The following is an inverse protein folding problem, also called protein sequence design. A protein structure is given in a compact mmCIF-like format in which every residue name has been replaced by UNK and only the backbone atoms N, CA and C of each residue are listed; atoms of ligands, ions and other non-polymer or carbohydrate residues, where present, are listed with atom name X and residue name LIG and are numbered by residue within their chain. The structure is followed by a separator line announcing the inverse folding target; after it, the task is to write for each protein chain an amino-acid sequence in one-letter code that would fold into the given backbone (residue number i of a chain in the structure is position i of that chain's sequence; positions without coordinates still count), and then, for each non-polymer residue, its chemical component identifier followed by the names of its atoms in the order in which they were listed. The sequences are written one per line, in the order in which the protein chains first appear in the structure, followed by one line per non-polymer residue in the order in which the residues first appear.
data_IF_603595580509
#
_entry.id   IF_603595580509
#
_cell.length_a   1.000
_cell.length_b   1.000
_cell.length_c   1.000
_cell.angle_alpha   90.00
_cell.angle_beta   90.00
_cell.angle_gamma   90.00
#
_symmetry.space_group_name_H-M   'P 1'
#
loop_
_entity.id
_entity.type
_entity.pdbx_description
1 polymer ?
#
# COMPACT_ATOMS: atom_id res chain seq x y z
N UNK A 1 -8.38 16.11 7.32
CA UNK A 1 -8.12 14.89 7.50
C UNK A 1 -8.67 13.83 7.19
N UNK A 2 -7.39 12.78 7.03
CA UNK A 2 -7.46 11.83 5.86
C UNK A 2 -8.10 10.36 6.21
N UNK A 3 -8.43 9.90 5.43
CA UNK A 3 -8.59 8.22 5.68
C UNK A 3 -7.64 7.62 5.81
N UNK A 4 -6.61 7.80 5.26
CA UNK A 4 -5.02 7.34 5.04
C UNK A 4 -4.16 8.39 5.94
N UNK A 5 -3.22 7.20 7.01
CA UNK A 5 -2.50 8.54 7.79
C UNK A 5 -1.02 7.71 8.03
N UNK A 6 -0.05 8.90 7.94
CA UNK A 6 1.07 8.25 7.57
C UNK A 6 1.51 6.90 8.74
N UNK A 7 2.26 5.93 8.19
CA UNK A 7 2.52 4.47 9.42
C UNK A 7 1.12 3.87 8.78
N UNK A 8 0.01 3.86 8.47
CA UNK A 8 -1.09 3.32 7.76
C UNK A 8 -0.46 1.61 6.84
N UNK A 9 -1.06 1.09 7.01
CA UNK A 9 -1.19 -0.04 6.05
C UNK A 9 -2.16 -0.35 5.04
N UNK A 10 -1.81 -0.34 3.62
CA UNK A 10 -2.63 -0.75 3.05
C UNK A 10 -2.39 -1.72 1.52
N UNK A 11 -3.66 -2.14 1.28
CA UNK A 11 -3.62 -3.20 0.59
C UNK A 11 -3.98 -3.22 -0.40
N UNK A 12 -2.91 -3.24 -1.80
CA UNK A 12 -2.99 -3.49 -3.11
C UNK A 12 -3.38 -4.54 -4.06
N UNK A 13 -3.88 -4.31 -4.93
CA UNK A 13 -3.89 -5.01 -5.66
C UNK A 13 -3.12 -4.92 -7.31
N UNK A 14 -2.14 -5.63 -7.53
CA UNK A 14 -1.42 -4.63 -8.51
C UNK A 14 -1.24 -6.36 -10.06
N UNK A 15 -2.06 -5.83 -10.81
CA UNK A 15 -2.45 -6.37 -12.31
C UNK A 15 -1.12 -6.46 -12.94
N UNK A 16 -0.31 -7.45 -13.65
CA UNK A 16 0.78 -7.57 -14.24
C UNK A 16 0.25 -8.04 -15.88
N UNK A 17 0.53 -7.36 -16.53
CA UNK A 17 -0.47 -7.45 -18.05
C UNK A 17 1.01 -8.22 -18.54
N UNK A 18 1.98 -8.59 -18.50
CA UNK A 18 3.22 -8.93 -19.11
C UNK A 18 2.21 -10.55 -19.13
N UNK A 19 2.24 -10.51 -17.51
CA UNK A 19 2.17 -12.39 -16.91
C UNK A 19 0.85 -12.91 -17.11
N UNK A 20 -0.25 -11.60 -17.30
CA UNK A 20 -1.91 -11.72 -16.77
C UNK A 20 -1.94 -12.25 -15.44
N UNK A 21 -0.59 -12.36 -14.43
CA UNK A 21 -1.57 -12.34 -13.14
C UNK A 21 -1.26 -11.45 -12.24
N UNK A 22 -1.75 -11.49 -10.86
CA UNK A 22 -2.11 -10.55 -9.93
C UNK A 22 -1.63 -10.86 -8.80
N UNK A 23 -1.07 -9.99 -7.99
CA UNK A 23 -0.50 -10.20 -6.59
C UNK A 23 -1.02 -8.57 -5.35
N UNK A 24 -1.76 -9.48 -4.64
CA UNK A 24 -1.69 -8.33 -2.94
C UNK A 24 -0.23 -8.22 -2.15
N UNK A 25 -0.35 -7.09 -1.74
CA UNK A 25 0.88 -6.00 -1.80
C UNK A 25 0.14 -5.16 -0.40
N UNK A 26 1.06 -5.29 0.68
CA UNK A 26 0.97 -4.38 1.40
C UNK A 26 2.38 -3.24 1.26
N UNK A 27 1.25 -1.89 1.56
CA UNK A 27 2.10 -0.70 1.55
C UNK A 27 2.16 -0.10 2.69
N UNK A 28 3.00 0.68 3.40
CA UNK A 28 3.36 1.68 4.23
C UNK A 28 3.14 3.29 3.56
N UNK A 29 1.98 3.53 4.32
CA UNK A 29 1.62 5.08 3.73
C UNK A 29 2.60 6.15 4.68
N UNK A 30 3.19 7.15 3.57
CA UNK A 30 4.19 8.44 3.93
C UNK A 30 3.17 9.57 3.94
N UNK A 31 2.28 9.52 2.85
CA UNK A 31 1.73 11.17 2.90
C UNK A 31 0.18 10.98 2.41
N UNK A 32 -0.64 11.24 2.16
CA UNK A 32 -2.07 11.22 1.66
C UNK A 32 -2.62 12.15 1.26
N UNK A 33 -3.07 12.49 0.49
CA UNK A 33 -3.87 13.61 -0.34
C UNK A 33 -5.19 13.24 -0.68
N UNK A 34 -6.10 13.79 0.57
CA UNK A 34 -7.61 13.45 0.51
C UNK A 34 -8.43 14.16 -0.95
N UNK A 35 -7.74 15.56 -1.44
CA UNK A 35 -8.16 16.33 -2.42
C UNK A 35 -7.94 15.05 -3.45
N UNK A 36 -7.02 15.04 -4.24
CA UNK A 36 -6.51 14.62 -5.05
C UNK A 36 -6.88 12.61 -5.04
N UNK A 37 -6.98 12.42 -3.64
CA UNK A 37 -7.64 10.83 -3.05
C UNK A 37 -6.17 10.04 -3.98
N UNK A 38 -5.12 9.98 -3.89
CA UNK A 38 -3.61 9.14 -3.38
C UNK A 38 -3.46 9.51 -2.42
N UNK A 39 -2.23 8.04 -1.91
CA UNK A 39 -1.34 7.94 -0.90
C UNK A 39 0.02 7.82 -1.44
N UNK A 40 1.32 8.54 -1.01
CA UNK A 40 2.54 8.34 -1.15
C UNK A 40 2.64 6.90 -0.29
N UNK A 41 3.15 5.98 -0.61
CA UNK A 41 3.84 5.00 0.68
C UNK A 41 5.11 3.80 -0.12
N UNK A 42 5.32 3.21 0.60
CA UNK A 42 6.77 2.56 0.35
C UNK A 42 6.11 0.97 0.46
N UNK A 43 6.88 -0.20 -0.61
CA UNK A 43 6.17 -1.56 -0.58
C UNK A 43 6.67 -2.48 0.72
N UNK A 44 5.84 -2.40 1.45
CA UNK A 44 6.11 -3.88 2.68
C UNK A 44 5.94 -4.93 2.67
N UNK A 45 5.87 -5.78 1.54
CA UNK A 45 5.90 -6.90 1.32
C UNK A 45 6.87 -7.21 0.01
N UNK A 46 7.18 -8.43 -0.12
CA UNK A 46 8.33 -8.68 -1.20
C UNK A 46 7.48 -9.54 -2.37
N UNK A 47 7.75 -8.80 -3.66
CA UNK A 47 6.42 -9.23 -4.65
C UNK A 47 7.16 -10.52 -4.91
N UNK A 48 6.53 -11.51 -5.51
CA UNK A 48 6.70 -12.82 -5.95
C UNK A 48 7.12 -12.65 -7.36
N UNK A 49 5.47 -11.96 -8.29
CA UNK A 49 5.47 -11.90 -9.39
C UNK A 49 6.39 -11.25 -9.97
N UNK A 50 6.50 -10.25 -9.86
CA UNK A 50 6.88 -8.72 -10.32
C UNK A 50 8.27 -9.40 -9.76
N UNK A 51 9.70 -9.32 -10.38
CA UNK A 51 10.80 -9.17 -10.25
C UNK A 51 11.43 -7.38 -10.12
N UNK A 52 10.51 -6.48 -11.11
CA UNK A 52 11.13 -5.15 -10.86
C UNK A 52 10.81 -4.60 -9.94
N UNK A 53 9.86 -5.22 -8.82
CA UNK A 53 9.48 -4.15 -7.67
C UNK A 53 9.90 -4.54 -6.80
N UNK A 54 10.19 -3.86 -5.87
CA UNK A 54 11.56 -4.24 -4.58
C UNK A 54 11.07 -3.61 -3.27
N UNK A 55 11.16 -4.30 -2.13
CA UNK A 55 10.82 -4.18 -1.09
C UNK A 55 10.90 -2.68 -0.68
N UNK A 56 10.16 -1.73 -0.21
CA UNK A 56 11.14 -0.53 0.45
C UNK A 56 10.81 0.36 -0.83
N UNK A 57 10.15 -0.30 -2.08
CA UNK A 57 10.10 0.89 -3.06
C UNK A 57 8.82 1.57 -2.60
N UNK A 58 9.11 3.10 -3.46
CA UNK A 58 8.15 4.34 -2.83
C UNK A 58 6.97 4.24 -4.64
N UNK A 59 5.72 4.25 -3.88
CA UNK A 59 4.95 4.63 -5.05
C UNK A 59 3.54 5.43 -4.88
N UNK A 60 2.64 5.58 -5.43
CA UNK A 60 1.44 6.46 -5.51
C UNK A 60 0.54 5.66 -5.97
N UNK A 61 -0.42 5.60 -5.05
CA UNK A 61 -1.89 4.54 -5.59
C UNK A 61 -2.55 5.34 -5.20
N UNK A 62 -3.67 5.28 -6.22
CA UNK A 62 -5.23 6.08 -5.91
C UNK A 62 -5.87 4.60 -4.64
N UNK A 63 -6.86 6.06 -4.09
CA UNK A 63 -7.81 5.54 -3.58
C UNK A 63 -8.39 4.19 -3.61
N UNK A 64 -8.78 4.58 -4.61
CA UNK A 64 -9.61 3.20 -5.65
C UNK A 64 -8.96 1.96 -5.81
N UNK A 65 -7.91 2.10 -5.82
CA UNK A 65 -6.99 0.90 -5.93
C UNK A 65 -6.72 0.37 -4.22
N UNK A 66 -7.01 0.79 -3.29
CA UNK A 66 -6.69 0.47 -2.23
C UNK A 66 -7.58 -0.49 -1.33
N UNK A 67 -7.29 -1.87 -1.36
CA UNK A 67 -8.83 -2.77 -1.24
C UNK A 67 -8.84 -3.12 0.20
N UNK A 68 -7.38 -2.70 1.02
CA UNK A 68 -7.75 -2.96 2.70
C UNK A 68 -6.55 -1.62 3.31
N UNK A 69 -7.36 -1.57 4.55
CA UNK A 69 -6.61 -0.47 5.66
C UNK A 69 -6.46 -1.03 6.87
N UNK A 70 -5.24 -0.74 7.47
CA UNK A 70 -5.39 -1.22 8.68
C UNK A 70 -4.15 -0.05 9.53
N UNK A 71 -5.25 0.67 10.06
CA UNK A 71 -4.75 2.20 10.61
C UNK A 71 -3.38 1.62 12.05
N UNK A 72 -2.17 2.47 11.81
CA UNK A 72 -1.46 2.28 12.49
C UNK A 72 -1.55 2.25 14.11
N UNK A 73 -2.80 3.07 14.62
CA UNK A 73 -2.82 2.53 16.15
C UNK A 73 -3.50 1.24 16.33
N UNK A 74 -3.57 0.47 15.14
CA UNK A 74 -4.49 -0.66 15.29
C UNK A 74 -2.91 -2.18 15.58
N UNK A 75 -2.28 -1.71 14.57
CA UNK A 75 -0.99 -2.40 14.38
C UNK A 75 -0.25 -2.01 16.04
N UNK A 76 0.13 -0.90 16.66
CA UNK A 76 0.52 -0.61 17.81
C UNK A 76 -0.23 -1.59 18.70
N UNK A 77 -1.44 -1.35 18.78
CA UNK A 77 -2.50 -1.69 19.75
C UNK A 77 -2.56 -3.94 19.79
N UNK A 78 -1.86 -4.37 18.80
CA UNK A 78 -1.40 -5.76 18.48
C UNK A 78 -0.29 -5.87 19.62
N UNK A 79 0.32 -5.21 19.19
CA UNK A 79 1.99 -5.27 20.09
C UNK A 79 1.82 -5.36 21.81
N UNK A 80 1.83 -6.60 22.44
CA UNK A 80 1.90 -6.49 23.59
C UNK A 80 2.74 -6.02 24.12
#
# INVERSE_FOLDING_TARGET
MGFYKRGDNVKVKFHFKQSGESEWLWLIVTYSDDKQQFVFGYLDSEPRVNTNMRFGMEMIINYDNIKDHIEASDLLSSCP
#
